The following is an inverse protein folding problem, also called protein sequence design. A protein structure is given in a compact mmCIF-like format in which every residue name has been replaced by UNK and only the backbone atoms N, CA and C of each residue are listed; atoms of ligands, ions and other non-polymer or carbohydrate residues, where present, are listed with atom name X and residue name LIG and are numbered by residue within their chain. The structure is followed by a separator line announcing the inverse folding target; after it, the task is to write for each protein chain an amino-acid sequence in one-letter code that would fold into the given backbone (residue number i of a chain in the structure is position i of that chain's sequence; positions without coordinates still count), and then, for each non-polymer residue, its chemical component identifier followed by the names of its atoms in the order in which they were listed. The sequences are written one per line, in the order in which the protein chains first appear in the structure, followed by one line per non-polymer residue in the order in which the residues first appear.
data_IF_021423882674
#
_entry.id   IF_021423882674
#
_cell.length_a   1.000
_cell.length_b   1.000
_cell.length_c   1.000
_cell.angle_alpha   90.00
_cell.angle_beta   90.00
_cell.angle_gamma   90.00
#
_symmetry.space_group_name_H-M   'P 1'
#
loop_
_entity.id
_entity.type
_entity.pdbx_description
1 polymer ?
#
# COMPACT_ATOMS: atom_id res chain seq x y z
N UNK A 1 -22.64 0.57 24.40
CA UNK A 1 -21.57 1.82 23.59
C UNK A 1 -21.39 2.38 24.51
N UNK A 2 -19.53 2.50 24.54
CA UNK A 2 -18.84 1.64 23.37
C UNK A 2 -17.98 0.64 24.50
N UNK A 3 -17.66 -0.50 24.10
CA UNK A 3 -16.29 -1.66 24.44
C UNK A 3 -14.68 -0.96 24.53
N UNK A 4 -14.19 -0.69 25.20
CA UNK A 4 -12.74 -0.73 24.78
C UNK A 4 -12.07 -2.28 25.33
N UNK A 5 -11.96 -2.95 23.98
CA UNK A 5 -11.27 -4.22 24.22
C UNK A 5 -9.95 -3.85 23.64
N UNK A 6 -8.95 -3.44 24.64
CA UNK A 6 -7.42 -3.26 24.79
C UNK A 6 -6.92 -4.52 25.04
N UNK A 7 -7.02 -5.81 23.68
CA UNK A 7 -6.50 -7.03 24.00
C UNK A 7 -4.91 -7.10 23.29
N UNK A 8 -3.92 -7.04 23.77
CA UNK A 8 -2.68 -7.15 23.04
C UNK A 8 -2.84 -8.67 22.82
N UNK A 9 -2.51 -9.02 21.82
CA UNK A 9 -2.42 -10.05 20.36
C UNK A 9 -1.36 -9.81 19.68
N UNK A 10 -0.03 -10.23 19.82
CA UNK A 10 0.98 -10.23 18.83
C UNK A 10 0.23 -9.97 17.31
N UNK A 11 0.38 -8.90 16.82
CA UNK A 11 0.04 -8.16 15.56
C UNK A 11 1.53 -8.89 13.99
N UNK A 12 0.88 -9.64 14.05
CA UNK A 12 1.53 -10.54 13.19
C UNK A 12 1.89 -9.56 11.65
N UNK A 13 2.58 -9.19 11.89
CA UNK A 13 3.43 -8.06 11.12
C UNK A 13 2.97 -8.15 9.33
N UNK A 14 1.59 -8.28 9.02
CA UNK A 14 1.47 -8.25 7.18
C UNK A 14 0.00 -7.07 7.28
N UNK A 15 0.06 -6.60 7.91
CA UNK A 15 -1.26 -5.67 7.47
C UNK A 15 -1.41 -4.94 6.18
N UNK A 16 -1.78 -5.50 5.12
CA UNK A 16 -2.04 -5.19 3.79
C UNK A 16 -2.92 -3.85 4.05
N UNK A 17 -2.36 -2.73 4.15
CA UNK A 17 -4.09 -1.57 3.96
C UNK A 17 -3.87 -1.00 2.73
N UNK A 18 -5.14 -0.53 2.26
CA UNK A 18 -5.30 0.50 1.03
C UNK A 18 -5.03 1.76 1.27
N UNK A 19 -3.34 2.59 0.71
CA UNK A 19 -3.25 4.09 0.45
C UNK A 19 -3.85 4.86 -0.61
N UNK A 20 -4.06 5.70 -0.26
CA UNK A 20 -5.17 6.66 -1.38
C UNK A 20 -3.54 6.68 -2.50
N UNK A 21 -3.81 6.59 -3.77
CA UNK A 21 -2.90 6.53 -4.92
C UNK A 21 -2.16 8.13 -4.53
N UNK A 22 -2.64 9.32 -4.25
CA UNK A 22 -2.01 10.59 -4.04
C UNK A 22 -1.10 10.74 -3.44
N UNK A 23 -1.26 9.87 -2.19
CA UNK A 23 -0.25 9.91 -0.73
C UNK A 23 0.54 9.09 -1.36
N UNK A 24 0.39 7.63 -2.31
CA UNK A 24 1.56 6.78 -2.48
C UNK A 24 2.45 7.54 -3.37
N UNK A 25 1.89 8.75 -4.57
CA UNK A 25 2.64 9.45 -5.43
C UNK A 25 4.06 10.00 -4.97
N UNK A 26 3.51 11.06 -3.58
CA UNK A 26 3.89 12.07 -2.84
C UNK A 26 5.45 11.04 -2.17
N UNK A 27 4.94 9.84 -2.12
CA UNK A 27 6.36 8.81 -1.27
C UNK A 27 6.94 8.22 -2.71
N UNK A 28 6.35 8.06 -3.59
CA UNK A 28 6.97 7.94 -4.71
C UNK A 28 8.06 8.89 -5.76
N UNK A 29 7.67 10.06 -5.15
CA UNK A 29 8.45 11.15 -5.37
C UNK A 29 9.79 11.76 -4.74
N UNK A 30 9.47 11.47 -3.46
CA UNK A 30 10.31 11.37 -1.95
C UNK A 30 11.32 9.83 -2.47
N UNK A 31 11.10 9.21 -2.78
CA UNK A 31 11.88 7.71 -3.22
C UNK A 31 11.37 6.90 -2.07
N UNK A 32 10.61 7.29 -1.60
CA UNK A 32 10.60 6.07 -0.30
C UNK A 32 8.70 5.60 -0.71
N UNK A 33 8.38 5.61 -1.66
CA UNK A 33 7.27 4.63 -1.85
C UNK A 33 7.28 3.50 -1.13
N UNK A 34 6.17 3.09 -0.55
CA UNK A 34 5.51 1.60 0.38
C UNK A 34 5.61 0.56 -1.30
N UNK A 35 6.02 -0.61 -0.60
CA UNK A 35 5.57 -1.91 -1.89
C UNK A 35 4.46 -1.91 -1.70
N UNK A 36 3.96 -2.28 -2.90
CA UNK A 36 2.66 -2.37 -3.31
C UNK A 36 2.15 -3.79 -3.73
N UNK A 37 0.50 -4.11 -3.96
CA UNK A 37 0.83 -5.90 -5.06
C UNK A 37 -0.25 -5.51 -6.04
N UNK A 38 0.04 -5.32 -6.74
CA UNK A 38 -0.57 -5.33 -8.01
C UNK A 38 -1.82 -5.96 -8.03
N UNK A 39 -2.31 -6.56 -7.62
CA UNK A 39 -3.05 -7.56 -7.49
C UNK A 39 -4.49 -7.28 -6.91
N UNK A 40 -4.12 -6.29 -5.93
CA UNK A 40 -4.75 -5.37 -4.52
C UNK A 40 -4.93 -4.25 -5.41
N UNK A 41 -4.47 -3.66 -6.16
CA UNK A 41 -4.23 -2.75 -6.70
C UNK A 41 -5.27 -2.35 -8.06
N UNK A 42 -6.11 -1.56 -7.72
CA UNK A 42 -7.29 -0.95 -8.92
C UNK A 42 -6.26 0.08 -9.94
N UNK A 43 -6.90 -0.42 -11.08
CA UNK A 43 -6.33 0.14 -12.67
C UNK A 43 -6.71 1.86 -12.85
N UNK A 44 -7.41 2.49 -11.49
CA UNK A 44 -7.41 4.07 -11.56
C UNK A 44 -6.00 4.26 -11.09
N UNK A 45 -5.12 3.77 -10.43
CA UNK A 45 -3.92 4.05 -10.09
C UNK A 45 -2.66 4.24 -11.25
N UNK A 46 -3.05 3.70 -12.56
CA UNK A 46 -2.45 3.98 -13.89
C UNK A 46 -2.77 5.29 -14.05
N UNK A 47 -3.80 6.02 -13.96
CA UNK A 47 -4.05 7.33 -14.23
C UNK A 47 -2.52 8.22 -13.31
N UNK A 48 -2.41 8.08 -12.29
CA UNK A 48 -1.74 8.76 -11.72
C UNK A 48 -0.41 8.26 -11.85
N UNK A 49 0.39 7.29 -11.81
CA UNK A 49 1.41 6.46 -11.77
C UNK A 49 1.66 5.18 -12.67
N UNK A 50 2.84 5.68 -13.84
CA UNK A 50 2.84 4.37 -14.75
C UNK A 50 3.00 3.33 -14.08
N UNK A 51 2.76 2.24 -14.65
CA UNK A 51 2.83 0.44 -14.74
C UNK A 51 4.44 0.20 -14.41
N UNK A 52 5.03 0.81 -15.28
CA UNK A 52 6.44 0.41 -14.84
C UNK A 52 7.11 1.14 -13.70
N UNK A 53 6.30 1.98 -12.86
CA UNK A 53 6.65 2.10 -11.47
C UNK A 53 6.61 1.26 -10.38
N UNK A 54 5.22 1.43 -10.55
CA UNK A 54 3.99 0.19 -9.59
C UNK A 54 5.00 -1.15 -9.69
N UNK A 55 5.33 -1.78 -10.80
CA UNK A 55 6.14 -3.31 -11.42
C UNK A 55 7.30 -2.89 -9.94
N UNK A 56 8.19 -1.73 -10.61
CA UNK A 56 9.24 -1.62 -9.44
C UNK A 56 9.44 -1.32 -8.36
N UNK A 57 8.22 -1.08 -7.74
CA UNK A 57 7.47 -1.74 -6.73
C UNK A 57 6.51 -2.72 -6.05
N UNK A 58 6.54 -3.74 -7.08
CA UNK A 58 5.47 -4.83 -6.71
C UNK A 58 5.86 -5.68 -5.39
N UNK A 59 5.48 -5.87 -4.38
CA UNK A 59 5.25 -7.42 -4.06
C UNK A 59 5.30 -8.35 -4.86
N UNK A 60 4.58 -8.33 -5.62
CA UNK A 60 4.21 -9.80 -6.59
C UNK A 60 5.14 -10.15 -7.23
N UNK A 61 5.53 -9.34 -7.65
CA UNK A 61 7.10 -9.75 -8.81
C UNK A 61 8.06 -10.31 -8.40
N UNK A 62 7.96 -11.59 -7.37
CA UNK A 62 8.98 -12.37 -6.52
C UNK A 62 9.09 -13.69 -7.76
#
# INVERSE_FOLDING_TARGET
MPEKNVLGGELKHSDHWCLHVLRWVEAWEAGRAPRVILEATHESVLAYVPLSALKRYALDLN
#
